data_IF_631028296756
#
_entry.id   IF_631028296756
#
_cell.length_a   1.000
_cell.length_b   1.000
_cell.length_c   1.000
_cell.angle_alpha   90.00
_cell.angle_beta   90.00
_cell.angle_gamma   90.00
#
_symmetry.space_group_name_H-M   'P 1'
#
loop_
_entity.id
_entity.type
_entity.pdbx_description
1 polymer ?
#
# COMPACT_ATOMS: atom_id res chain seq x y z
N UNK A 1 3.83 32.32 -76.72
CA UNK A 1 3.97 30.99 -76.62
C UNK A 1 5.47 30.79 -75.75
N UNK A 2 4.93 30.57 -74.28
CA UNK A 2 6.19 29.64 -73.43
C UNK A 2 5.20 30.32 -72.00
N UNK A 3 4.62 29.27 -71.37
CA UNK A 3 4.67 28.36 -70.56
C UNK A 3 5.21 29.12 -68.95
N UNK A 4 3.92 29.41 -67.97
CA UNK A 4 4.15 29.10 -66.75
C UNK A 4 5.20 28.97 -65.28
N UNK A 5 5.71 29.28 -64.02
CA UNK A 5 5.06 28.59 -63.22
C UNK A 5 4.42 29.45 -61.82
N UNK A 6 2.98 28.85 -61.71
CA UNK A 6 2.94 29.61 -60.11
C UNK A 6 3.24 28.42 -59.36
N UNK A 7 4.07 28.75 -58.34
CA UNK A 7 4.54 28.30 -57.06
C UNK A 7 3.58 27.59 -56.29
N UNK A 8 2.83 26.66 -56.00
CA UNK A 8 1.40 25.45 -55.29
C UNK A 8 2.40 25.94 -54.02
N UNK A 9 0.98 26.82 -53.19
CA UNK A 9 0.50 26.52 -51.49
C UNK A 9 0.14 25.61 -51.27
N UNK A 10 1.47 24.87 -49.99
CA UNK A 10 0.79 23.66 -49.65
C UNK A 10 1.14 23.72 -48.00
N UNK A 11 0.25 23.94 -47.36
CA UNK A 11 -0.61 24.05 -45.93
C UNK A 11 -1.03 22.33 -45.74
N UNK A 12 0.41 22.19 -44.67
CA UNK A 12 0.05 20.74 -44.38
C UNK A 12 -0.59 21.31 -42.85
N UNK A 13 -1.52 20.45 -42.48
CA UNK A 13 -2.49 20.44 -41.05
C UNK A 13 -1.85 19.09 -40.23
N UNK A 14 -1.23 19.70 -39.26
CA UNK A 14 -0.74 18.15 -38.67
C UNK A 14 -1.60 18.21 -37.68
N UNK A 15 -2.51 17.00 -38.07
CA UNK A 15 -3.52 16.16 -36.69
C UNK A 15 -2.63 15.34 -35.78
N UNK A 16 -2.42 16.18 -34.75
CA UNK A 16 -2.27 15.50 -33.57
C UNK A 16 -3.16 14.68 -33.04
N UNK A 17 -3.07 12.96 -33.09
CA UNK A 17 -4.13 12.35 -33.05
C UNK A 17 -3.22 12.46 -31.00
N UNK A 18 -4.36 11.86 -30.21
CA UNK A 18 -4.26 11.67 -28.75
C UNK A 18 -3.51 10.19 -28.24
N UNK A 19 -2.22 10.28 -27.97
CA UNK A 19 -1.67 8.50 -28.04
C UNK A 19 -2.77 8.44 -26.11
N UNK A 20 -3.76 8.19 -25.76
CA UNK A 20 -4.47 7.54 -25.33
C UNK A 20 -3.46 6.67 -24.40
N UNK A 21 -2.55 6.77 -23.35
CA UNK A 21 -1.90 5.48 -22.67
C UNK A 21 -2.50 5.06 -21.88
N UNK A 22 -3.28 3.85 -22.13
CA UNK A 22 -3.45 2.37 -21.11
C UNK A 22 -2.21 2.05 -20.53
N UNK A 23 -2.17 2.11 -19.20
CA UNK A 23 -1.42 1.60 -18.14
C UNK A 23 -2.13 0.79 -18.04
N UNK A 24 -1.47 -0.71 -18.37
CA UNK A 24 -2.34 -1.63 -17.61
C UNK A 24 -1.48 -1.97 -17.00
N UNK A 25 -2.24 -2.05 -16.14
CA UNK A 25 -1.76 -2.66 -14.59
C UNK A 25 -1.17 -3.94 -14.91
N UNK A 26 -0.26 -4.45 -14.34
CA UNK A 26 0.48 -6.14 -14.43
C UNK A 26 -0.07 -6.62 -13.86
N UNK A 27 -0.94 -7.76 -14.73
CA UNK A 27 -1.08 -9.05 -14.45
C UNK A 27 -0.59 -9.99 -13.02
N UNK A 28 -1.12 -10.26 -12.51
CA UNK A 28 -0.73 -11.16 -11.22
C UNK A 28 0.04 -12.05 -12.10
N UNK A 29 1.32 -12.31 -11.47
CA UNK A 29 1.49 -13.94 -11.86
C UNK A 29 1.33 -14.35 -10.77
N UNK A 30 0.54 -15.59 -11.57
CA UNK A 30 0.49 -17.02 -10.51
C UNK A 30 1.12 -17.82 -10.43
N UNK A 31 2.06 -17.96 -9.48
CA UNK A 31 3.00 -18.84 -9.20
C UNK A 31 2.45 -20.04 -8.93
N UNK A 32 3.19 -21.64 -9.06
CA UNK A 32 2.45 -22.53 -8.45
C UNK A 32 3.32 -22.81 -7.24
N UNK A 33 2.59 -23.10 -6.31
CA UNK A 33 3.32 -23.44 -5.32
C UNK A 33 2.65 -24.55 -4.11
N UNK A 34 3.88 -25.68 -3.35
CA UNK A 34 2.88 -26.33 -2.59
C UNK A 34 2.56 -25.37 -0.92
N UNK A 35 1.52 -25.24 -0.61
CA UNK A 35 1.18 -24.94 0.85
C UNK A 35 2.01 -25.78 1.83
N UNK A 36 2.92 -26.12 2.59
CA UNK A 36 2.97 -27.39 3.41
C UNK A 36 2.34 -26.58 4.67
N UNK A 37 1.59 -27.81 5.38
CA UNK A 37 1.18 -26.73 6.98
C UNK A 37 2.35 -26.77 7.64
N UNK A 38 1.93 -26.02 8.28
CA UNK A 38 3.48 -25.44 9.68
C UNK A 38 3.33 -26.55 10.43
N UNK A 39 4.85 -27.21 10.59
CA UNK A 39 5.13 -28.60 11.45
C UNK A 39 4.56 -28.08 13.04
N UNK A 40 3.61 -28.17 13.62
CA UNK A 40 3.02 -28.47 14.92
C UNK A 40 2.37 -27.48 14.87
N UNK A 41 1.89 -26.73 16.36
CA UNK A 41 0.86 -25.69 16.23
C UNK A 41 0.87 -24.33 16.73
N UNK A 42 0.14 -23.30 16.05
CA UNK A 42 0.18 -21.70 16.64
C UNK A 42 0.25 -21.88 17.98
N UNK A 43 0.97 -20.52 18.58
CA UNK A 43 0.89 -20.26 19.56
C UNK A 43 -0.25 -19.93 19.97
N UNK A 44 -0.71 -20.03 21.07
CA UNK A 44 -1.92 -19.12 21.85
C UNK A 44 -1.77 -18.14 22.19
N UNK A 45 -0.32 -18.04 22.49
CA UNK A 45 -0.18 -16.50 23.25
C UNK A 45 -0.49 -15.26 22.45
N UNK A 46 -1.23 -14.25 22.76
CA UNK A 46 -1.02 -13.39 22.39
C UNK A 46 0.56 -12.53 22.04
N UNK A 47 0.10 -12.32 20.79
CA UNK A 47 1.10 -11.46 20.25
C UNK A 47 0.65 -10.22 19.55
N UNK A 48 1.67 -8.75 19.68
CA UNK A 48 1.32 -7.69 19.13
C UNK A 48 2.87 -7.44 18.27
N UNK A 49 2.33 -7.33 17.10
CA UNK A 49 3.62 -7.77 15.73
C UNK A 49 2.96 -6.46 14.71
N UNK A 50 4.01 -5.50 15.07
CA UNK A 50 4.16 -4.19 14.28
C UNK A 50 5.53 -4.51 13.38
N UNK A 51 5.47 -5.00 12.07
CA UNK A 51 5.58 -5.58 10.89
C UNK A 51 6.03 -4.13 10.05
N UNK A 52 5.57 -2.98 10.53
CA UNK A 52 6.11 -1.90 9.45
C UNK A 52 6.98 -0.71 9.96
N UNK A 53 7.45 0.14 9.55
CA UNK A 53 8.24 0.60 10.50
C UNK A 53 7.66 2.31 10.45
N UNK A 54 6.81 2.19 11.72
CA UNK A 54 6.37 2.79 12.48
C UNK A 54 7.07 4.48 12.45
N UNK A 55 7.29 5.75 11.58
CA UNK A 55 7.82 6.63 11.87
C UNK A 55 7.07 7.88 12.83
N UNK A 56 7.43 7.29 14.16
CA UNK A 56 7.17 8.20 15.61
C UNK A 56 7.27 9.78 15.41
N UNK A 57 6.40 10.76 15.20
CA UNK A 57 6.40 12.17 14.79
C UNK A 57 6.88 12.90 16.28
N UNK A 58 5.47 12.20 16.86
CA UNK A 58 4.84 13.16 17.78
C UNK A 58 4.94 12.45 19.00
N UNK A 59 4.66 12.37 20.24
CA UNK A 59 4.48 12.06 21.49
C UNK A 59 3.12 11.63 21.73
N UNK A 60 2.98 9.84 21.71
CA UNK A 60 0.93 9.66 22.13
C UNK A 60 0.99 7.76 22.04
N UNK A 61 0.22 7.31 22.30
CA UNK A 61 -0.12 5.87 22.32
C UNK A 61 -0.67 5.56 21.24
N UNK A 62 0.30 4.78 20.54
CA UNK A 62 -0.24 4.12 19.37
C UNK A 62 -1.28 3.30 19.45
N UNK A 63 -1.05 2.14 19.72
CA UNK A 63 -2.41 1.51 20.63
C UNK A 63 -2.64 1.39 22.02
N UNK A 64 -3.87 0.47 22.23
CA UNK A 64 -4.72 0.45 23.45
C UNK A 64 -5.29 -0.65 23.75
N UNK A 65 -5.28 -1.93 24.67
CA UNK A 65 -5.54 -3.04 24.76
C UNK A 65 -6.78 -2.21 26.06
N UNK A 66 -7.29 -1.42 25.80
CA UNK A 66 -8.27 -1.43 26.99
C UNK A 66 -9.84 -1.03 26.38
N UNK A 67 -10.90 -0.89 27.14
CA UNK A 67 -11.84 -0.70 26.09
C UNK A 67 -11.69 1.19 25.96
N UNK A 68 -12.45 0.85 24.64
CA UNK A 68 -12.27 2.35 23.87
C UNK A 68 -13.82 3.68 24.03
N UNK A 69 -14.34 2.80 25.69
CA UNK A 69 -15.43 3.08 26.17
C UNK A 69 -15.57 4.58 26.72
N UNK A 70 -15.46 5.90 26.41
CA UNK A 70 -15.19 7.13 26.59
C UNK A 70 -13.78 7.62 26.57
N UNK A 71 -13.25 7.15 25.65
CA UNK A 71 -11.76 7.48 24.77
C UNK A 71 -12.18 8.32 24.00
N UNK A 72 -11.30 9.79 23.95
CA UNK A 72 -11.72 10.31 22.32
C UNK A 72 -11.13 9.95 20.96
N UNK A 73 -10.64 8.35 20.76
CA UNK A 73 -10.61 7.91 20.04
C UNK A 73 -10.65 6.39 20.12
N UNK A 74 -12.17 5.98 19.81
CA UNK A 74 -12.30 4.65 20.61
C UNK A 74 -12.11 3.55 20.18
N UNK A 75 -11.47 3.64 18.34
CA UNK A 75 -11.50 2.75 17.76
C UNK A 75 -9.68 2.69 17.70
N UNK A 76 -9.45 3.21 17.97
CA UNK A 76 -7.90 3.16 18.58
C UNK A 76 -7.50 2.06 19.85
N UNK A 77 -8.54 1.61 20.23
CA UNK A 77 -8.53 0.53 21.12
C UNK A 77 -9.39 -1.16 20.86
N UNK A 78 -8.48 -1.95 21.86
CA UNK A 78 -8.33 -3.18 20.87
C UNK A 78 -9.67 -3.54 21.96
N UNK A 79 -9.98 -2.91 23.25
CA UNK A 79 -10.16 -4.06 24.40
C UNK A 79 -10.12 -5.81 24.29
N UNK A 80 -8.82 -5.80 24.40
CA UNK A 80 -8.32 -7.63 24.61
C UNK A 80 -7.42 -7.31 25.75
N UNK A 81 -8.19 -7.81 27.13
CA UNK A 81 -7.08 -8.08 28.18
C UNK A 81 -6.15 -8.87 28.02
N UNK A 82 -4.60 -8.18 28.28
CA UNK A 82 -3.69 -9.32 28.24
C UNK A 82 -3.35 -9.48 29.82
N UNK A 83 -3.66 -10.91 29.72
CA UNK A 83 -3.76 -11.84 30.84
C UNK A 83 -2.44 -12.36 30.63
N UNK A 84 -1.20 -12.89 31.40
CA UNK A 84 -0.28 -13.58 31.58
C UNK A 84 0.64 -13.04 30.90
N UNK A 85 1.59 -14.35 30.49
CA UNK A 85 2.00 -14.16 29.58
C UNK A 85 1.62 -13.54 28.03
N UNK A 86 2.51 -13.01 27.22
CA UNK A 86 1.87 -12.03 25.71
C UNK A 86 3.49 -11.52 25.42
N UNK A 87 3.63 -11.48 23.58
CA UNK A 87 4.53 -11.42 23.03
C UNK A 87 4.44 -10.20 22.03
N UNK A 88 5.64 -9.18 21.95
CA UNK A 88 5.83 -8.15 21.24
C UNK A 88 6.84 -8.25 20.48
N UNK A 89 6.27 -8.11 19.09
CA UNK A 89 7.45 -8.01 18.07
C UNK A 89 7.33 -6.64 17.44
N UNK A 90 8.37 -5.48 17.37
CA UNK A 90 8.02 -4.11 16.80
C UNK A 90 9.52 -4.04 16.30
N UNK A 91 9.49 -3.70 15.09
CA UNK A 91 10.36 -3.00 14.14
C UNK A 91 10.83 -1.13 14.50
N UNK A 92 11.54 -1.10 15.27
CA UNK A 92 11.54 0.69 15.43
C UNK A 92 12.83 1.01 14.44
N UNK A 93 12.47 2.01 13.35
CA UNK A 93 13.74 2.57 13.01
C UNK A 93 13.76 4.05 13.43
N UNK A 94 15.16 4.47 13.75
CA UNK A 94 15.33 6.08 14.01
C UNK A 94 15.29 6.54 12.87
N UNK A 95 14.74 7.71 12.98
CA UNK A 95 14.92 8.79 11.78
C UNK A 95 15.67 10.00 12.32
#
# INVERSE_FOLDING_TARGET
MRRLVLPLLLGGAVLLSPIASRSSAPEPTLREGLVLPLPGQLNTELMVNDNNPEVVSDSGILLSTFAGQGKAHPDAHLDVPLSGSFELFSHHVFA
#
